data_IF_439782092692
#
_entry.id   IF_439782092692
#
_cell.length_a   1.000
_cell.length_b   1.000
_cell.length_c   1.000
_cell.angle_alpha   90.00
_cell.angle_beta   90.00
_cell.angle_gamma   90.00
#
_symmetry.space_group_name_H-M   'P 1'
#
loop_
_entity.id
_entity.type
_entity.pdbx_description
1 polymer ?
#
# COMPACT_ATOMS: atom_id res chain seq x y z
N UNK A 1 -65.24 58.03 -5.04
CA UNK A 1 -64.64 57.65 -4.36
C UNK A 1 -63.30 57.44 -4.73
N UNK A 2 -62.64 56.78 -3.67
CA UNK A 2 -61.11 55.73 -4.22
C UNK A 2 -60.08 56.05 -5.37
N UNK A 3 -59.03 57.10 -5.24
CA UNK A 3 -57.71 56.52 -5.16
C UNK A 3 -57.14 56.02 -5.99
N UNK A 4 -56.56 57.23 -6.97
CA UNK A 4 -54.72 57.24 -6.17
C UNK A 4 -53.83 55.98 -6.58
N UNK A 5 -53.24 55.59 -7.77
CA UNK A 5 -51.72 56.20 -7.72
C UNK A 5 -51.10 55.94 -9.31
N UNK A 6 -49.86 56.53 -9.89
CA UNK A 6 -49.31 56.57 -10.81
C UNK A 6 -47.91 55.63 -10.14
N UNK A 7 -47.05 55.39 -10.85
CA UNK A 7 -45.53 55.31 -11.22
C UNK A 7 -44.76 54.29 -12.09
N UNK A 8 -44.37 54.39 -13.03
CA UNK A 8 -43.17 53.58 -13.32
C UNK A 8 -41.88 53.30 -12.14
N UNK A 9 -41.38 52.47 -12.62
CA UNK A 9 -39.84 52.20 -11.77
C UNK A 9 -38.89 51.05 -12.98
N UNK A 10 -37.88 51.77 -13.30
CA UNK A 10 -36.42 51.27 -13.41
C UNK A 10 -36.77 49.43 -12.69
N UNK A 11 -36.26 49.02 -13.92
CA UNK A 11 -35.86 47.39 -14.55
C UNK A 11 -34.13 47.77 -13.90
N UNK A 12 -33.92 47.70 -12.80
CA UNK A 12 -32.08 47.48 -12.22
C UNK A 12 -32.22 46.56 -11.04
N UNK A 13 -31.46 45.54 -11.28
CA UNK A 13 -31.05 44.69 -10.14
C UNK A 13 -31.76 43.37 -9.47
N UNK A 14 -31.57 42.11 -10.14
CA UNK A 14 -30.76 41.81 -9.63
C UNK A 14 -29.45 40.82 -10.45
N UNK A 15 -28.38 40.56 -10.48
CA UNK A 15 -27.53 39.65 -10.95
C UNK A 15 -27.92 38.11 -10.58
N UNK A 16 -28.47 37.67 -10.94
CA UNK A 16 -28.28 35.91 -10.96
C UNK A 16 -26.83 35.37 -10.20
N UNK A 17 -27.24 35.37 -8.83
CA UNK A 17 -26.17 34.60 -8.35
C UNK A 17 -26.24 33.51 -8.98
N UNK A 18 -26.10 32.87 -9.92
CA UNK A 18 -25.57 31.49 -9.85
C UNK A 18 -25.26 30.57 -8.77
N UNK A 19 -26.04 29.99 -8.36
CA UNK A 19 -25.72 29.19 -7.40
C UNK A 19 -25.32 28.25 -8.61
N UNK A 20 -23.82 27.92 -8.44
CA UNK A 20 -22.69 26.83 -8.79
C UNK A 20 -23.45 26.43 -7.50
N UNK A 21 -23.97 24.89 -7.96
CA UNK A 21 -23.94 23.49 -7.37
C UNK A 21 -22.42 23.23 -7.06
N UNK A 22 -22.04 23.86 -6.04
CA UNK A 22 -20.84 23.26 -5.14
C UNK A 22 -21.43 21.70 -4.68
N UNK A 23 -20.57 20.79 -5.72
CA UNK A 23 -20.24 19.16 -5.24
C UNK A 23 -19.94 19.54 -3.60
N UNK A 24 -20.69 18.87 -3.17
CA UNK A 24 -20.44 18.56 -1.59
C UNK A 24 -19.62 17.42 -1.54
N UNK A 25 -18.37 17.51 -1.19
CA UNK A 25 -17.78 16.66 -0.52
C UNK A 25 -17.65 16.09 0.80
N UNK A 26 -18.43 16.87 1.69
CA UNK A 26 -18.03 16.69 3.50
C UNK A 26 -19.28 14.98 3.57
N UNK A 27 -18.34 14.28 4.82
CA UNK A 27 -18.61 13.55 5.36
C UNK A 27 -18.84 11.99 4.36
N UNK A 28 -18.47 12.02 3.13
CA UNK A 28 -18.90 10.81 2.47
C UNK A 28 -17.98 9.66 3.31
N UNK A 29 -18.53 8.44 2.99
CA UNK A 29 -18.13 7.66 3.44
C UNK A 29 -16.97 6.82 2.88
N UNK A 30 -15.90 6.37 3.55
CA UNK A 30 -14.94 5.61 2.86
C UNK A 30 -15.21 4.44 2.20
N UNK A 31 -16.52 3.93 1.05
CA UNK A 31 -16.59 2.68 0.60
C UNK A 31 -15.69 1.76 0.03
N UNK A 32 -14.59 2.33 -0.45
CA UNK A 32 -13.51 2.00 -1.06
C UNK A 32 -11.90 1.87 -0.01
N UNK A 33 -12.28 2.18 0.77
CA UNK A 33 -10.85 2.34 1.89
C UNK A 33 -9.76 1.66 1.94
N UNK A 34 -10.55 -0.20 1.49
CA UNK A 34 -9.58 -0.97 2.03
C UNK A 34 -8.66 -1.55 0.27
N UNK A 35 -9.14 -0.53 -0.70
CA UNK A 35 -8.60 -0.46 -2.67
C UNK A 35 -9.22 -1.56 -2.87
N UNK A 36 -10.06 -2.43 -2.68
CA UNK A 36 -10.20 -3.61 -3.34
C UNK A 36 -11.19 -3.26 -4.52
N UNK A 37 -11.93 -2.57 -4.69
CA UNK A 37 -12.31 -1.48 -5.85
C UNK A 37 -12.01 -1.08 -6.52
N UNK A 38 -12.04 -0.72 -8.19
CA UNK A 38 -11.43 0.21 -9.21
C UNK A 38 -11.82 1.79 -8.35
N UNK A 39 -10.83 2.86 -8.68
CA UNK A 39 -10.30 4.37 -8.65
C UNK A 39 -10.03 4.43 -7.25
N UNK A 40 -10.66 5.68 -6.66
CA UNK A 40 -10.14 5.80 -5.17
C UNK A 40 -10.94 5.30 -4.21
N UNK A 41 -11.15 6.22 -3.05
CA UNK A 41 -11.69 5.44 -2.07
C UNK A 41 -13.67 5.90 -1.99
N UNK A 42 -13.48 7.08 -2.64
CA UNK A 42 -15.09 6.77 -3.27
C UNK A 42 -15.37 7.14 -4.34
N UNK A 43 -16.23 6.69 -5.20
CA UNK A 43 -16.69 7.18 -6.66
C UNK A 43 -17.40 8.13 -7.07
N UNK A 44 -17.98 9.03 -5.92
CA UNK A 44 -18.32 10.52 -6.30
C UNK A 44 -16.77 11.43 -6.09
N UNK A 45 -15.73 11.11 -5.52
CA UNK A 45 -14.48 11.83 -5.87
C UNK A 45 -14.37 12.36 -6.67
N UNK A 46 -13.42 13.35 -6.78
CA UNK A 46 -12.72 13.40 -8.60
C UNK A 46 -11.36 13.21 -8.20
N UNK A 47 -10.86 13.11 -9.50
CA UNK A 47 -9.46 12.45 -9.77
C UNK A 47 -8.82 13.27 -9.96
N UNK A 48 -9.26 14.83 -10.59
CA UNK A 48 -8.46 16.14 -10.65
C UNK A 48 -7.88 16.69 -9.78
N UNK A 49 -6.38 16.58 -9.56
CA UNK A 49 -6.26 16.59 -8.10
C UNK A 49 -6.34 18.67 -8.10
N UNK A 50 -6.45 19.68 -9.25
CA UNK A 50 -6.62 20.91 -9.11
C UNK A 50 -7.90 21.06 -8.16
N UNK A 51 -9.14 20.34 -8.92
CA UNK A 51 -10.62 20.41 -8.28
C UNK A 51 -10.60 20.06 -6.71
N UNK A 52 -9.62 19.21 -6.40
CA UNK A 52 -9.77 18.57 -5.02
C UNK A 52 -8.80 19.43 -4.16
N UNK A 53 -7.81 20.07 -4.60
CA UNK A 53 -7.44 20.97 -4.13
C UNK A 53 -7.65 22.43 -3.53
N UNK A 54 -8.71 22.91 -4.47
CA UNK A 54 -9.71 23.93 -4.96
C UNK A 54 -10.81 23.50 -3.62
N UNK A 55 -11.64 22.51 -3.38
CA UNK A 55 -12.65 22.27 -2.72
C UNK A 55 -11.85 21.86 -1.27
N UNK A 56 -10.59 21.84 -0.80
CA UNK A 56 -10.02 21.34 0.41
C UNK A 56 -9.53 22.67 0.70
N UNK A 57 -8.99 23.79 0.13
CA UNK A 57 -8.73 24.80 0.61
C UNK A 57 -10.01 25.72 0.80
N UNK A 58 -10.57 25.48 0.38
CA UNK A 58 -12.82 26.00 0.66
C UNK A 58 -13.20 25.88 1.84
N UNK A 59 -12.88 24.38 2.33
CA UNK A 59 -13.61 23.40 3.21
C UNK A 59 -12.03 23.98 4.97
N UNK A 60 -10.71 24.21 4.61
CA UNK A 60 -9.94 24.89 5.30
C UNK A 60 -9.88 26.35 5.42
N UNK A 61 -10.75 27.37 4.44
CA UNK A 61 -10.85 28.72 4.53
C UNK A 61 -12.16 29.08 5.52
N UNK A 62 -13.18 28.12 5.61
CA UNK A 62 -14.51 28.40 6.10
C UNK A 62 -14.16 27.78 8.13
N UNK A 63 -12.93 26.97 8.43
CA UNK A 63 -12.82 26.81 9.55
C UNK A 63 -13.30 25.37 9.62
N UNK A 64 -13.54 24.11 8.58
CA UNK A 64 -14.64 23.03 8.91
C UNK A 64 -12.90 22.22 9.50
N UNK A 65 -13.49 21.37 10.54
CA UNK A 65 -12.78 20.26 10.72
C UNK A 65 -12.29 19.36 10.13
N UNK A 66 -11.02 18.77 9.55
CA UNK A 66 -10.59 17.75 8.72
C UNK A 66 -11.64 16.96 8.86
N UNK A 67 -11.99 15.77 10.39
CA UNK A 67 -13.27 14.81 10.07
C UNK A 67 -14.56 14.67 8.86
N UNK A 68 -14.48 16.12 8.78
CA UNK A 68 -15.81 16.30 7.75
C UNK A 68 -15.33 16.38 6.35
N UNK A 69 -14.21 16.73 6.32
CA UNK A 69 -13.29 15.99 4.22
C UNK A 69 -12.69 14.96 4.35
N UNK A 70 -12.59 14.01 5.36
CA UNK A 70 -11.82 13.06 5.54
C UNK A 70 -11.63 12.26 4.00
N UNK A 71 -12.48 12.18 3.38
CA UNK A 71 -12.37 11.32 2.44
C UNK A 71 -11.95 11.48 1.20
N UNK A 72 -12.25 13.13 0.73
CA UNK A 72 -11.64 14.10 -0.03
C UNK A 72 -10.50 14.55 0.30
N UNK A 73 -10.03 14.43 1.80
CA UNK A 73 -8.39 14.65 2.17
C UNK A 73 -7.50 13.38 1.56
N UNK A 74 -8.30 12.26 1.88
CA UNK A 74 -7.29 10.87 1.75
C UNK A 74 -7.12 10.64 0.31
N UNK A 75 -8.09 10.98 -0.53
CA UNK A 75 -8.07 11.26 -1.99
C UNK A 75 -7.22 12.00 -2.90
N UNK A 76 -7.07 13.14 -2.58
CA UNK A 76 -6.00 14.43 -2.36
C UNK A 76 -4.43 13.11 -2.85
N UNK A 77 -4.18 12.96 -1.35
CA UNK A 77 -2.96 12.26 -1.23
C UNK A 77 -2.70 10.95 -1.78
N UNK A 78 -3.61 10.06 -2.22
CA UNK A 78 -3.77 9.18 -3.17
C UNK A 78 -3.75 9.54 -4.70
N UNK A 79 -4.22 10.58 -5.04
CA UNK A 79 -4.21 10.84 -6.48
C UNK A 79 -2.71 11.62 -6.34
N UNK A 80 -2.03 12.24 -5.86
CA UNK A 80 -0.96 12.96 -5.75
C UNK A 80 0.13 11.69 -5.54
N UNK A 81 -0.03 11.06 -4.80
CA UNK A 81 1.21 9.72 -4.89
C UNK A 81 0.88 8.49 -6.23
N UNK A 82 -0.48 8.58 -6.78
CA UNK A 82 -0.76 7.85 -8.31
C UNK A 82 0.07 8.89 -9.51
N UNK A 83 -0.01 10.31 -9.20
CA UNK A 83 0.49 11.01 -10.38
C UNK A 83 2.09 10.78 -10.29
N UNK A 84 2.35 10.86 -8.88
CA UNK A 84 4.14 10.84 -8.89
C UNK A 84 4.75 9.08 -9.22
N UNK A 85 3.60 8.51 -9.31
CA UNK A 85 3.43 6.85 -9.53
C UNK A 85 3.78 6.86 -11.15
N UNK A 86 3.08 7.22 -11.89
CA UNK A 86 2.69 7.52 -13.05
C UNK A 86 1.12 6.42 -13.47
N UNK A 87 0.59 5.94 -11.86
CA UNK A 87 -0.69 5.42 -12.19
C UNK A 87 -1.80 6.19 -12.60
N UNK A 88 -2.51 6.05 -12.88
CA UNK A 88 -4.07 6.41 -13.76
C UNK A 88 -4.89 5.36 -12.52
N UNK A 89 -4.64 6.29 -11.14
CA UNK A 89 -6.28 6.04 -10.14
C UNK A 89 -7.34 5.66 -10.66
N UNK A 90 -8.00 6.22 -11.37
CA UNK A 90 -9.17 6.07 -11.76
C UNK A 90 -9.45 4.79 -13.20
N UNK A 91 -8.40 4.43 -13.30
CA UNK A 91 -8.60 2.95 -13.87
C UNK A 91 -7.80 1.91 -13.57
N UNK A 92 -7.21 1.77 -12.15
CA UNK A 92 -6.57 1.34 -10.87
C UNK A 92 -7.75 -0.17 -10.63
N UNK A 93 -7.71 -0.96 -10.88
CA UNK A 93 -8.90 -1.86 -10.86
C UNK A 93 -7.99 -3.42 -10.38
N UNK A 94 -8.10 -3.65 -8.90
CA UNK A 94 -7.04 -5.00 -8.80
C UNK A 94 -8.12 -6.29 -8.56
N UNK A 95 -9.57 -6.48 -9.27
CA UNK A 95 -9.73 -6.92 -9.58
C UNK A 95 -10.04 -7.83 -11.15
N UNK A 96 -8.63 -7.14 -12.10
CA UNK A 96 -8.66 -7.56 -13.76
C UNK A 96 -7.52 -8.41 -12.70
N UNK A 97 -7.03 -9.15 -13.93
CA UNK A 97 -6.30 -10.32 -13.89
C UNK A 97 -4.51 -9.46 -13.68
N UNK A 98 -3.66 -10.47 -12.63
CA UNK A 98 -2.47 -9.52 -12.64
C UNK A 98 -1.62 -9.16 -13.96
N UNK A 99 -1.54 -10.24 -15.09
CA UNK A 99 -1.01 -9.50 -15.51
C UNK A 99 -1.31 -8.55 -17.11
N UNK A 100 -3.12 -8.12 -16.71
CA UNK A 100 -3.28 -6.55 -17.05
C UNK A 100 -2.97 -5.75 -16.36
N UNK A 101 -2.71 -5.82 -14.77
CA UNK A 101 -2.41 -5.12 -13.80
C UNK A 101 -0.81 -4.88 -13.63
N UNK A 102 -0.04 -5.46 -14.70
CA UNK A 102 1.51 -5.47 -14.72
C UNK A 102 2.36 -4.43 -14.67
N UNK A 103 1.78 -3.68 -15.64
CA UNK A 103 2.37 -2.07 -15.47
C UNK A 103 1.77 -1.54 -14.38
N UNK A 104 0.81 -1.63 -13.37
CA UNK A 104 0.45 -0.88 -12.35
C UNK A 104 1.26 -1.17 -11.49
N UNK A 105 1.17 -2.61 -10.92
CA UNK A 105 2.04 -3.22 -10.17
C UNK A 105 4.01 -2.74 -10.30
N UNK A 106 4.29 -2.69 -11.26
CA UNK A 106 5.54 -2.27 -11.27
C UNK A 106 6.22 -0.61 -10.93
N UNK A 107 5.08 -0.01 -11.47
CA UNK A 107 4.83 1.31 -11.57
C UNK A 107 4.96 1.83 -9.92
N UNK A 108 4.12 0.86 -9.27
CA UNK A 108 4.19 1.10 -7.59
C UNK A 108 5.80 0.87 -6.86
N UNK A 109 6.23 -0.43 -7.65
CA UNK A 109 7.39 -0.30 -7.05
C UNK A 109 8.28 0.27 -7.47
N UNK A 110 8.70 0.91 -8.59
CA UNK A 110 9.53 1.43 -9.15
C UNK A 110 9.01 3.04 -8.49
N UNK A 111 8.46 3.41 -7.88
CA UNK A 111 7.84 4.57 -7.46
C UNK A 111 8.27 4.60 -5.93
N UNK A 112 8.33 3.46 -5.20
CA UNK A 112 8.92 3.19 -4.29
C UNK A 112 10.56 3.63 -3.76
N UNK A 113 10.88 2.39 -4.88
CA UNK A 113 12.35 2.71 -5.48
C UNK A 113 13.23 4.09 -5.31
N UNK A 114 12.42 4.72 -6.17
CA UNK A 114 12.50 6.65 -6.50
C UNK A 114 12.51 7.04 -5.36
N UNK A 115 11.64 6.96 -4.19
CA UNK A 115 10.74 7.16 -3.10
C UNK A 115 12.37 7.43 -2.34
N UNK A 116 13.49 5.97 -1.88
CA UNK A 116 14.24 5.83 -1.43
C UNK A 116 15.40 6.44 -1.95
N UNK A 117 15.50 6.31 -3.11
CA UNK A 117 17.18 6.98 -3.88
C UNK A 117 16.91 8.13 -3.94
N UNK A 118 15.87 8.97 -4.09
CA UNK A 118 15.66 10.49 -3.75
C UNK A 118 16.04 10.86 -2.32
N UNK A 119 15.43 10.21 -1.20
CA UNK A 119 15.36 10.33 0.58
C UNK A 119 16.40 8.96 0.97
N UNK A 120 17.38 8.91 0.74
CA UNK A 120 17.21 7.38 1.32
C UNK A 120 17.90 7.76 2.97
N UNK A 121 17.92 8.89 3.31
CA UNK A 121 18.13 9.10 4.77
C UNK A 121 16.97 9.17 5.43
N UNK A 122 15.61 9.58 5.04
CA UNK A 122 14.54 9.58 6.06
C UNK A 122 13.07 8.71 4.90
N UNK A 123 13.05 8.04 4.44
CA UNK A 123 12.38 7.56 3.86
C UNK A 123 12.58 5.65 4.13
N UNK A 124 13.40 5.18 4.80
CA UNK A 124 14.02 3.85 5.31
C UNK A 124 12.75 2.54 4.73
N UNK A 125 11.43 2.92 5.14
CA UNK A 125 10.27 2.33 4.43
C UNK A 125 10.13 1.62 3.61
N UNK A 126 10.80 3.07 2.29
CA UNK A 126 10.21 2.25 0.94
C UNK A 126 11.31 1.38 0.47
N UNK A 127 12.46 1.91 1.00
CA UNK A 127 13.55 0.82 0.48
C UNK A 127 13.38 -0.92 1.38
N UNK A 128 12.94 -0.80 2.59
CA UNK A 128 12.59 -2.12 3.04
C UNK A 128 11.08 -2.34 1.89
N UNK A 129 10.24 -1.86 1.77
CA UNK A 129 8.73 -2.31 1.01
C UNK A 129 9.31 -2.71 -0.23
N UNK A 130 10.77 -1.88 -0.93
CA UNK A 130 11.10 -1.88 -2.23
C UNK A 130 11.76 -3.50 -2.62
N UNK A 131 12.50 -3.66 -1.49
CA UNK A 131 13.38 -4.63 -1.33
C UNK A 131 11.98 -6.01 -0.88
N UNK A 132 11.23 -6.07 -0.29
CA UNK A 132 10.51 -6.60 -0.19
C UNK A 132 9.42 -7.49 -1.59
N UNK A 133 8.91 -6.29 -2.14
CA UNK A 133 8.33 -5.92 -3.10
C UNK A 133 8.80 -7.42 -4.64
N UNK A 134 9.53 -7.87 -5.34
CA UNK A 134 9.89 -8.04 -5.52
C UNK A 134 9.17 -10.06 -5.63
N UNK A 135 9.54 -10.78 -4.46
CA UNK A 135 8.69 -11.72 -4.14
C UNK A 135 7.21 -11.76 -4.41
N UNK A 136 6.76 -10.77 -3.95
CA UNK A 136 5.27 -10.15 -3.49
C UNK A 136 4.92 -10.03 -4.95
N UNK A 137 5.19 -9.30 -5.72
CA UNK A 137 5.05 -8.70 -6.95
C UNK A 137 4.83 -10.81 -8.25
N UNK A 138 5.98 -11.01 -7.68
CA UNK A 138 6.03 -12.79 -8.72
C UNK A 138 5.02 -13.50 -8.09
N UNK A 139 4.87 -13.44 -6.63
CA UNK A 139 3.73 -13.90 -6.31
C UNK A 139 2.03 -14.10 -6.70
N UNK A 140 1.25 -12.54 -6.81
CA UNK A 140 0.33 -12.20 -7.74
C UNK A 140 0.38 -12.68 -9.44
N UNK A 141 1.74 -12.61 -9.68
CA UNK A 141 1.82 -13.54 -11.32
C UNK A 141 0.97 -14.74 -11.56
N UNK A 142 2.36 -15.67 -10.54
CA UNK A 142 2.38 -16.48 -10.17
C UNK A 142 0.77 -17.19 -10.08
N UNK A 143 0.14 -16.85 -9.02
CA UNK A 143 -1.06 -17.48 -8.76
C UNK A 143 -2.01 -16.70 -9.46
N UNK A 144 -1.88 -15.59 -10.29
CA UNK A 144 -2.89 -15.45 -11.20
C UNK A 144 -2.78 -15.95 -12.52
N UNK A 145 -1.91 -16.84 -12.98
CA UNK A 145 -1.75 -17.94 -13.62
C UNK A 145 -2.52 -18.97 -13.33
N UNK A 146 -2.82 -19.60 -12.27
CA UNK A 146 -3.53 -20.62 -12.06
C UNK A 146 -4.71 -20.02 -11.65
N UNK A 147 -6.00 -20.98 -12.60
CA UNK A 147 -7.14 -20.34 -12.35
C UNK A 147 -8.02 -20.33 -10.78
N UNK A 148 -7.85 -21.54 -10.16
CA UNK A 148 -8.16 -22.13 -9.00
C UNK A 148 -7.79 -20.59 -8.19
N UNK A 149 -6.22 -20.39 -8.02
CA UNK A 149 -6.09 -18.98 -7.36
C UNK A 149 -5.56 -17.84 -8.06
N UNK A 150 -6.31 -17.90 -8.66
CA UNK A 150 -6.65 -16.27 -9.11
C UNK A 150 -6.81 -15.14 -8.06
N UNK A 151 -8.24 -15.85 -7.42
CA UNK A 151 -8.87 -14.87 -6.41
C UNK A 151 -7.65 -14.66 -5.58
N UNK A 152 -6.68 -15.76 -4.60
CA UNK A 152 -5.45 -15.13 -4.52
C UNK A 152 -4.26 -13.96 -4.73
N UNK A 153 -4.45 -14.18 -5.78
CA UNK A 153 -3.53 -13.39 -6.62
C UNK A 153 -4.53 -11.81 -6.56
N UNK A 154 -5.75 -11.94 -6.73
CA UNK A 154 -6.42 -10.45 -6.83
C UNK A 154 -6.31 -10.17 -5.55
N UNK A 155 -6.48 -10.34 -4.45
CA UNK A 155 -6.48 -10.44 -2.82
C UNK A 155 -5.16 -9.46 -2.39
N UNK A 156 -4.03 -10.10 -3.14
CA UNK A 156 -2.58 -9.82 -3.30
C UNK A 156 -2.52 -9.01 -4.16
N UNK A 157 -3.10 -8.03 -5.07
CA UNK A 157 -3.12 -6.77 -5.66
C UNK A 157 -3.74 -5.51 -5.02
N UNK A 158 -4.70 -6.12 -3.80
CA UNK A 158 -6.10 -5.40 -3.47
C UNK A 158 -5.22 -4.72 -2.21
N UNK A 159 -3.93 -5.70 -1.99
CA UNK A 159 -3.58 -5.44 -0.48
C UNK A 159 -2.54 -4.57 -0.91
N UNK A 160 -1.58 -4.92 -2.07
CA UNK A 160 -0.66 -3.99 -2.65
C UNK A 160 -1.34 -2.47 -2.84
N UNK A 161 -2.64 -2.55 -3.48
CA UNK A 161 -3.27 -1.15 -3.76
C UNK A 161 -3.62 -0.30 -2.35
N UNK A 162 -4.08 -1.13 -1.32
CA UNK A 162 -4.19 -0.84 0.11
C UNK A 162 -3.19 -0.20 0.82
N UNK A 163 -1.97 -0.60 0.85
CA UNK A 163 -0.91 -0.22 1.30
C UNK A 163 -0.56 0.77 0.35
N UNK A 164 -0.40 0.79 -1.07
CA UNK A 164 -0.40 2.38 -1.28
C UNK A 164 -1.00 3.23 -1.17
N UNK A 165 -2.58 3.25 -1.29
CA UNK A 165 -3.61 4.13 -0.63
C UNK A 165 -2.99 4.52 0.82
N UNK A 166 -2.36 3.74 1.83
CA UNK A 166 -2.29 4.33 3.13
C UNK A 166 -1.18 4.82 2.73
N UNK A 167 0.53 3.84 3.19
CA UNK A 167 1.68 4.08 3.56
C UNK A 167 2.14 5.61 2.31
N UNK A 168 1.79 4.78 1.33
CA UNK A 168 1.62 6.15 -0.54
C UNK A 168 1.26 7.30 -0.14
N UNK A 169 0.23 7.26 0.63
CA UNK A 169 -0.29 8.70 0.26
C UNK A 169 0.29 9.22 1.72
N UNK A 170 0.36 8.56 2.54
CA UNK A 170 1.39 9.46 3.84
C UNK A 170 2.66 9.72 3.38
N UNK A 171 3.07 9.21 2.10
CA UNK A 171 4.64 9.87 2.00
C UNK A 171 4.63 10.96 1.11
N UNK A 172 3.79 10.95 0.56
CA UNK A 172 3.02 12.04 -0.55
C UNK A 172 2.62 12.90 0.08
N UNK A 173 2.06 12.95 1.74
CA UNK A 173 1.81 13.83 2.27
C UNK A 173 2.77 14.24 3.22
N UNK A 174 3.81 13.81 3.31
CA UNK A 174 5.11 14.38 4.09
C UNK A 174 6.25 15.19 3.25
N UNK A 175 6.51 14.93 1.85
CA UNK A 175 6.96 14.99 1.26
C UNK A 175 6.43 16.04 0.53
N UNK A 176 4.99 16.48 0.46
CA UNK A 176 4.55 17.65 -0.30
C UNK A 176 4.37 18.83 0.94
N UNK A 177 3.74 18.22 2.26
CA UNK A 177 2.99 19.45 2.86
C UNK A 177 4.07 19.17 4.25
N UNK A 178 4.80 18.37 4.29
CA UNK A 178 5.23 18.54 5.78
C UNK A 178 4.70 17.60 6.72
N UNK A 179 5.20 17.78 7.76
CA UNK A 179 4.63 17.00 9.07
C UNK A 179 3.29 17.52 9.42
N UNK A 180 3.00 18.55 9.46
CA UNK A 180 1.46 19.21 9.17
C UNK A 180 0.30 18.98 8.06
N UNK A 181 0.94 18.12 7.03
CA UNK A 181 0.15 17.15 6.17
C UNK A 181 -0.15 16.14 6.83
N UNK A 182 1.04 15.69 7.49
CA UNK A 182 0.65 14.33 8.31
C UNK A 182 -0.53 14.32 9.76
N UNK A 183 0.09 15.41 10.26
CA UNK A 183 -1.03 15.58 11.29
C UNK A 183 -2.37 16.29 11.14
N UNK A 184 -2.79 16.67 9.86
CA UNK A 184 -4.21 16.74 9.30
C UNK A 184 -4.30 15.17 8.86
N UNK A 185 -3.93 14.45 7.97
CA UNK A 185 -4.55 13.12 8.30
C UNK A 185 -4.95 12.46 9.43
N UNK A 186 -3.97 12.57 10.83
CA UNK A 186 -4.25 12.33 11.80
C UNK A 186 -5.74 13.06 12.33
N UNK A 187 -5.88 14.27 12.28
CA UNK A 187 -6.86 15.05 12.74
C UNK A 187 -8.02 14.87 11.77
N UNK A 188 -8.00 14.71 11.02
CA UNK A 188 -9.15 13.76 9.87
C UNK A 188 -9.58 12.01 10.76
N UNK A 189 -8.77 11.37 11.01
CA UNK A 189 -8.78 10.14 11.68
C UNK A 189 -8.62 9.26 10.38
N UNK A 190 -7.46 9.49 9.83
CA UNK A 190 -7.22 8.60 8.67
C UNK A 190 -5.92 7.74 8.86
N UNK A 191 -4.76 8.15 9.96
CA UNK A 191 -4.23 8.09 10.96
C UNK A 191 -4.21 8.08 12.04
N UNK A 192 -3.81 6.99 13.44
CA UNK A 192 -3.77 6.80 14.42
C UNK A 192 -2.24 7.75 15.55
N UNK A 193 -2.40 7.72 16.40
CA UNK A 193 -1.49 9.12 16.74
C UNK A 193 -0.09 8.25 17.24
N UNK A 194 0.17 6.88 16.95
CA UNK A 194 1.19 6.25 16.98
C UNK A 194 2.08 6.28 15.82
N UNK A 195 1.53 6.23 14.63
CA UNK A 195 1.43 6.48 12.80
C UNK A 195 2.01 7.33 12.79
N UNK A 196 1.24 8.39 13.34
CA UNK A 196 1.70 9.90 13.63
C UNK A 196 3.10 10.91 13.90
N UNK A 197 3.45 9.66 15.37
CA UNK A 197 4.56 9.91 16.07
C UNK A 197 5.74 9.32 15.48
N UNK A 198 5.71 8.45 14.86
CA UNK A 198 6.70 8.15 13.65
C UNK A 198 7.41 8.84 12.30
N UNK A 199 6.45 9.58 11.83
CA UNK A 199 6.65 10.64 11.17
C UNK A 199 7.85 11.96 11.85
N UNK A 200 7.81 11.62 12.94
CA UNK A 200 8.95 12.55 13.56
C UNK A 200 10.15 12.26 13.00
N UNK A 201 10.64 10.74 12.84
CA UNK A 201 12.07 10.32 12.51
C UNK A 201 11.72 9.22 11.77
N UNK A 202 11.00 9.52 10.40
CA UNK A 202 10.77 8.01 9.60
C UNK A 202 11.92 7.46 9.42
N UNK A 203 12.91 7.93 9.56
CA UNK A 203 14.32 6.82 9.36
C UNK A 203 14.13 5.78 9.72
N UNK A 204 14.18 5.92 11.19
CA UNK A 204 14.10 5.08 12.39
C UNK A 204 12.36 4.28 12.06
N UNK A 205 11.81 4.40 11.68
CA UNK A 205 9.95 3.89 11.81
C UNK A 205 9.61 2.72 11.19
N UNK A 206 10.85 2.12 10.44
CA UNK A 206 10.49 1.19 9.63
C UNK A 206 10.12 -0.18 10.53
N UNK A 207 9.72 -0.30 11.75
CA UNK A 207 9.23 -1.35 12.40
C UNK A 207 7.56 -1.01 12.60
N UNK A 208 7.06 0.64 12.97
CA UNK A 208 6.14 0.92 12.77
C UNK A 208 5.00 0.93 11.71
N UNK A 209 6.01 1.81 10.73
CA UNK A 209 4.93 1.76 8.93
C UNK A 209 4.92 -0.32 9.01
N UNK A 210 5.62 -0.96 9.35
CA UNK A 210 5.63 -2.04 9.05
C UNK A 210 4.29 -2.94 9.79
N UNK A 211 4.34 -2.45 10.85
CA UNK A 211 3.38 -2.80 12.19
C UNK A 211 2.04 -2.23 11.40
N UNK A 212 1.64 -0.70 11.00
CA UNK A 212 0.48 0.00 10.56
C UNK A 212 -0.18 -1.18 9.09
N UNK A 213 1.21 -1.25 8.39
CA UNK A 213 0.82 -1.96 6.78
C UNK A 213 0.22 -3.35 7.19
N UNK A 214 1.08 -4.32 8.34
CA UNK A 214 0.92 -5.54 8.17
C UNK A 214 -0.36 -6.30 9.49
N UNK A 215 -0.99 -5.71 10.62
CA UNK A 215 -1.34 -5.82 11.48
C UNK A 215 -2.83 -4.51 11.58
N UNK A 216 -2.64 -3.29 10.67
CA UNK A 216 -3.92 -2.79 10.59
C UNK A 216 -4.32 -2.31 9.22
N UNK A 217 -3.88 -1.99 8.19
CA UNK A 217 -3.92 -1.78 7.10
C UNK A 217 -4.67 -3.18 6.00
N UNK A 218 -3.95 -4.12 6.29
CA UNK A 218 -3.71 -5.50 5.22
C UNK A 218 -4.40 -6.79 6.33
N UNK A 219 -4.10 -6.49 7.35
CA UNK A 219 -4.91 -7.67 8.00
C UNK A 219 -6.27 -8.70 8.31
N UNK A 220 -7.15 -7.77 8.04
CA UNK A 220 -8.53 -8.01 7.43
C UNK A 220 -8.26 -9.08 6.10
N UNK A 221 -7.54 -8.24 4.86
CA UNK A 221 -7.16 -8.99 3.90
C UNK A 221 -6.59 -10.33 4.02
N UNK A 222 -5.50 -10.43 4.48
CA UNK A 222 -4.87 -11.76 5.55
C UNK A 222 -6.28 -12.70 6.33
N UNK A 223 -6.78 -12.12 7.27
CA UNK A 223 -8.27 -12.68 7.36
C UNK A 223 -9.24 -13.61 6.73
N UNK A 224 -9.33 -12.69 5.31
CA UNK A 224 -9.99 -13.05 4.64
C UNK A 224 -9.47 -14.15 3.74
N UNK A 225 -7.93 -14.27 2.94
CA UNK A 225 -7.19 -15.40 2.70
C UNK A 225 -7.27 -16.58 3.29
N UNK A 226 -6.79 -16.38 4.55
CA UNK A 226 -7.14 -17.84 5.27
C UNK A 226 -8.41 -18.08 5.51
N UNK A 227 -9.45 -17.57 6.06
CA UNK A 227 -11.00 -18.10 6.04
C UNK A 227 -11.57 -19.00 4.83
N UNK A 228 -10.78 -18.56 3.92
CA UNK A 228 -11.59 -19.05 2.07
C UNK A 228 -11.86 -20.39 2.45
N UNK A 229 -13.01 -20.63 1.44
CA UNK A 229 -13.66 -22.38 1.87
C UNK A 229 -12.53 -22.95 0.71
N UNK A 230 -12.89 -22.42 -0.47
CA UNK A 230 -12.46 -22.80 -1.45
C UNK A 230 -11.72 -21.97 -2.99
N UNK A 231 -10.29 -22.66 -3.23
CA UNK A 231 -9.63 -23.46 -2.77
C UNK A 231 -9.00 -22.84 -1.09
N UNK A 232 -9.22 -24.13 -0.31
CA UNK A 232 -9.16 -23.79 1.33
C UNK A 232 -8.01 -22.74 1.64
N UNK A 233 -8.50 -21.59 2.09
CA UNK A 233 -7.06 -20.59 2.27
C UNK A 233 -6.09 -20.85 3.19
N UNK A 234 -6.49 -22.07 4.04
CA UNK A 234 -5.04 -22.27 5.31
C UNK A 234 -4.50 -23.04 4.53
N UNK A 235 -5.05 -23.69 3.44
CA UNK A 235 -3.75 -24.76 2.52
C UNK A 235 -2.77 -23.84 2.26
N UNK A 236 -3.52 -22.90 1.11
CA UNK A 236 -2.76 -22.17 0.16
C UNK A 236 -1.77 -21.15 0.59
N UNK A 237 -2.33 -20.61 1.55
CA UNK A 237 -1.14 -19.87 2.72
C UNK A 237 -0.38 -20.34 3.07
N UNK A 238 -0.93 -21.90 3.72
CA UNK A 238 0.49 -22.63 4.47
C UNK A 238 1.49 -22.93 3.51
N UNK A 239 0.79 -23.17 2.05
CA UNK A 239 1.53 -23.16 0.73
C UNK A 239 2.79 -22.25 0.46
N UNK A 240 1.86 -20.90 0.76
CA UNK A 240 2.45 -19.50 0.52
C UNK A 240 3.56 -19.81 1.39
N UNK A 241 3.98 -19.87 3.07
CA UNK A 241 4.75 -20.00 3.87
C UNK A 241 5.59 -20.91 4.01
N UNK A 242 5.58 -22.10 2.94
CA UNK A 242 6.68 -23.03 2.31
C UNK A 242 7.39 -22.57 1.30
N UNK A 243 6.54 -22.05 0.21
CA UNK A 243 7.52 -21.63 -0.98
C UNK A 243 8.11 -20.30 -0.89
N UNK A 244 7.68 -19.62 0.25
CA UNK A 244 7.80 -18.23 0.30
C UNK A 244 9.54 -17.83 0.43
N UNK A 245 9.90 -16.82 -0.69
CA UNK A 245 11.50 -16.74 -0.32
C UNK A 245 11.56 -15.19 0.33
N UNK A 246 12.62 -15.28 1.17
CA UNK A 246 13.34 -13.98 1.77
C UNK A 246 13.77 -13.13 0.95
N UNK A 247 13.52 -11.92 0.33
CA UNK A 247 14.06 -10.80 -0.67
C UNK A 247 15.05 -10.12 0.48
N UNK A 248 15.02 -10.03 1.70
CA UNK A 248 15.71 -9.16 2.21
C UNK A 248 17.11 -9.72 3.21
N UNK A 249 17.93 -9.42 2.10
CA UNK A 249 19.47 -10.22 2.73
C UNK A 249 19.85 -10.27 4.24
N UNK A 250 20.16 -11.39 4.98
CA UNK A 250 20.21 -12.15 6.12
C UNK A 250 19.54 -12.45 6.79
N UNK A 251 18.16 -12.02 6.10
CA UNK A 251 16.63 -12.58 6.97
C UNK A 251 16.56 -14.50 6.26
N UNK A 252 15.59 -14.74 7.26
CA UNK A 252 15.13 -16.44 7.09
C UNK A 252 14.29 -16.37 6.28
N UNK A 253 14.11 -17.56 5.52
CA UNK A 253 12.75 -17.95 4.39
C UNK A 253 11.67 -18.16 5.85
N UNK A 254 10.07 -17.48 5.54
CA UNK A 254 9.32 -18.05 6.34
C UNK A 254 9.35 -19.81 6.55
N UNK A 255 9.93 -20.69 5.55
CA UNK A 255 10.16 -21.96 5.88
C UNK A 255 11.29 -22.06 6.96
N UNK A 256 12.13 -21.74 6.90
CA UNK A 256 13.17 -21.22 8.12
C UNK A 256 13.13 -20.76 9.35
N UNK A 257 12.13 -20.07 9.45
CA UNK A 257 12.22 -19.45 10.94
C UNK A 257 11.83 -19.97 12.27
N UNK A 258 10.80 -20.88 11.46
CA UNK A 258 10.18 -22.07 12.91
C UNK A 258 10.08 -22.93 12.09
N UNK A 259 10.98 -23.75 12.29
CA UNK A 259 10.69 -25.45 11.59
C UNK A 259 9.90 -26.17 12.86
N UNK A 260 8.89 -26.77 12.38
CA UNK A 260 7.86 -27.78 12.69
C UNK A 260 9.01 -28.50 13.58
N UNK A 261 8.98 -29.04 14.62
CA UNK A 261 9.94 -30.36 15.13
C UNK A 261 11.57 -30.42 14.57
N UNK A 262 12.27 -29.25 13.98
CA UNK A 262 13.09 -29.23 13.27
C UNK A 262 13.10 -29.91 12.03
N UNK A 263 12.27 -30.22 11.27
CA UNK A 263 11.96 -30.32 9.96
C UNK A 263 11.84 -29.25 8.81
N UNK A 264 12.11 -29.33 7.59
CA UNK A 264 11.71 -29.05 6.47
C UNK A 264 10.31 -27.61 6.56
N UNK A 265 9.23 -28.26 7.48
CA UNK A 265 8.07 -27.69 7.57
C UNK A 265 7.97 -26.37 8.75
N UNK A 266 7.53 -25.00 7.98
CA UNK A 266 6.83 -24.00 9.00
C UNK A 266 5.79 -24.99 10.45
N UNK A 267 6.59 -24.35 11.54
CA UNK A 267 5.23 -24.36 12.00
C UNK A 267 4.07 -23.17 12.10
N UNK A 268 3.91 -22.37 11.43
CA UNK A 268 2.68 -21.41 11.39
C UNK A 268 2.63 -21.02 10.03
N UNK A 269 1.70 -20.61 9.51
CA UNK A 269 0.60 -19.89 8.21
C UNK A 269 1.15 -18.43 7.87
N UNK A 270 2.24 -18.32 7.14
CA UNK A 270 2.00 -16.87 6.97
C UNK A 270 0.66 -15.98 6.94
N UNK A 271 -0.47 -16.44 6.77
CA UNK A 271 -1.64 -15.73 6.93
C UNK A 271 -2.13 -15.44 8.31
N UNK A 272 -1.65 -16.27 9.59
CA UNK A 272 -1.83 -16.06 10.42
C UNK A 272 -1.57 -14.57 11.65
N UNK A 273 -1.92 -13.78 11.90
CA UNK A 273 -1.35 -12.09 12.01
C UNK A 273 -0.21 -12.52 13.24
N UNK A 274 -0.58 -12.93 13.93
CA UNK A 274 0.22 -12.79 15.43
C UNK A 274 1.63 -13.68 14.76
N UNK A 275 1.53 -15.00 14.10
CA UNK A 275 2.98 -15.64 13.44
C UNK A 275 3.37 -14.76 12.56
N UNK A 276 2.95 -13.91 11.58
CA UNK A 276 3.23 -13.28 10.96
C UNK A 276 4.42 -12.05 11.09
N UNK A 277 3.42 -11.34 12.04
CA UNK A 277 4.35 -10.30 13.16
C UNK A 277 5.30 -10.90 13.96
N UNK A 278 5.37 -11.62 14.21
CA UNK A 278 6.24 -12.46 15.05
C UNK A 278 7.97 -12.89 14.17
N UNK A 279 7.23 -13.01 12.99
CA UNK A 279 8.28 -13.07 11.91
C UNK A 279 8.86 -11.93 11.51
N UNK A 280 8.30 -10.86 11.38
CA UNK A 280 8.42 -9.77 10.49
C UNK A 280 9.46 -8.71 11.72
N UNK A 281 8.72 -8.79 12.64
CA UNK A 281 9.31 -7.71 13.87
C UNK A 281 10.55 -8.71 14.41
N UNK A 282 10.42 -10.21 14.09
CA UNK A 282 11.93 -10.78 15.10
C UNK A 282 13.24 -11.23 13.79
N UNK A 283 12.35 -11.06 12.54
CA UNK A 283 13.89 -11.66 11.29
C UNK A 283 13.63 -10.33 10.47
N UNK A 284 12.77 -10.34 9.60
CA UNK A 284 12.69 -9.97 8.74
C UNK A 284 12.57 -8.47 8.94
N UNK A 285 12.29 -7.37 9.52
CA UNK A 285 13.01 -6.10 9.90
C UNK A 285 13.90 -5.91 10.48
N UNK A 286 14.52 -6.50 11.35
CA UNK A 286 15.90 -6.57 11.87
C UNK A 286 16.40 -7.06 10.94
N UNK A 287 16.64 -7.78 10.38
CA UNK A 287 18.03 -8.37 9.07
C UNK A 287 17.77 -7.06 8.00
N UNK A 288 16.88 -6.09 7.71
CA UNK A 288 17.14 -5.15 6.53
C UNK A 288 17.47 -4.11 7.55
N UNK A 289 17.45 -3.89 8.92
CA UNK A 289 18.21 -2.44 9.37
C UNK A 289 19.78 -2.63 9.88
N UNK A 290 19.80 -4.30 9.92
CA UNK A 290 21.31 -4.77 9.69
C UNK A 290 22.11 -4.12 8.44
N UNK A 291 21.30 -3.62 7.07
CA UNK A 291 21.54 -3.48 6.01
C UNK A 291 22.32 -2.09 5.41
N UNK A 292 23.81 -1.85 5.44
CA UNK A 292 23.84 -0.55 5.43
C UNK A 292 23.13 -0.28 3.89
N UNK A 293 23.10 1.47 4.04
CA UNK A 293 22.87 2.35 2.99
C UNK A 293 23.40 1.31 1.50
N UNK A 294 24.58 1.89 1.46
CA UNK A 294 24.96 1.16 0.18
C UNK A 294 24.71 -0.40 -0.26
N UNK A 295 24.16 -1.11 0.77
CA UNK A 295 23.48 -2.52 0.24
C UNK A 295 22.45 -2.29 -0.09
N UNK A 296 21.33 -1.21 0.28
CA UNK A 296 20.46 -0.97 0.12
C UNK A 296 19.95 -0.34 -1.03
N UNK A 297 21.13 0.82 -1.47
CA UNK A 297 20.77 1.06 -2.54
C UNK A 297 21.44 0.05 -3.87
N UNK A 298 22.25 -0.28 -3.76
CA UNK A 298 23.23 -1.56 -4.79
C UNK A 298 21.40 -2.65 -4.75
N UNK A 299 20.51 -2.92 -3.98
CA UNK A 299 19.44 -3.81 -4.29
C UNK A 299 18.47 -3.28 -4.55
N UNK A 300 18.11 -1.41 -4.12
CA UNK A 300 16.88 -0.91 -4.93
C UNK A 300 17.31 -0.46 -6.21
N UNK A 301 18.51 0.18 -6.73
CA UNK A 301 18.59 0.76 -8.27
C UNK A 301 18.59 -0.65 -9.01
N UNK A 302 18.63 -2.06 -8.74
CA UNK A 302 18.59 -2.80 -9.83
C UNK A 302 17.07 -3.22 -10.38
N UNK A 303 16.30 -3.09 -12.26
CA UNK A 303 15.78 -3.01 -12.43
C UNK A 303 14.43 -3.88 -11.60
N UNK A 304 13.44 -3.37 -11.48
CA UNK A 304 12.41 -4.18 -10.79
C UNK A 304 11.93 -5.46 -11.50
N UNK A 305 11.80 -4.98 -12.82
CA UNK A 305 11.79 -6.44 -13.89
C UNK A 305 12.84 -7.79 -13.38
N UNK A 306 13.71 -7.32 -13.50
CA UNK A 306 14.81 -8.31 -13.54
C UNK A 306 14.78 -9.05 -12.02
N UNK A 307 14.45 -8.26 -10.66
CA UNK A 307 14.44 -8.77 -9.63
C UNK A 307 12.74 -9.73 -9.71
N UNK A 308 11.99 -9.25 -9.77
CA UNK A 308 10.67 -10.14 -10.13
C UNK A 308 11.05 -11.26 -10.79
N UNK A 309 11.89 -11.29 -11.94
CA UNK A 309 11.91 -12.07 -12.79
C UNK A 309 12.89 -13.21 -11.87
N UNK A 310 13.64 -13.04 -10.79
CA UNK A 310 14.42 -13.86 -10.00
C UNK A 310 13.50 -14.63 -9.14
N UNK A 311 12.45 -13.98 -8.46
CA UNK A 311 11.04 -14.59 -7.62
C UNK A 311 9.98 -15.75 -8.46
N UNK A 312 9.85 -15.80 -9.58
CA UNK A 312 8.89 -16.61 -10.70
C UNK A 312 8.95 -17.94 -10.28
N UNK A 313 7.99 -18.58 -9.74
CA UNK A 313 8.31 -20.33 -9.44
C UNK A 313 8.98 -21.08 -10.79
N UNK A 314 8.55 -20.49 -12.21
CA UNK A 314 9.94 -21.24 -13.42
C UNK A 314 10.81 -20.74 -12.98
N UNK A 315 11.69 -19.96 -12.49
CA UNK A 315 12.95 -19.96 -11.84
C UNK A 315 13.22 -20.16 -10.79
N UNK A 316 12.17 -20.87 -10.08
CA UNK A 316 12.50 -21.26 -8.47
C UNK A 316 12.56 -22.63 -8.81
N UNK A 317 11.94 -23.68 -9.80
CA UNK A 317 11.33 -24.61 -10.04
C UNK A 317 12.35 -25.54 -8.68
N UNK A 318 13.43 -25.69 -8.84
CA UNK A 318 14.57 -26.41 -8.64
C UNK A 318 14.72 -25.97 -6.92
N UNK A 319 14.51 -24.84 -6.51
CA UNK A 319 14.26 -24.71 -5.01
C UNK A 319 12.93 -24.98 -4.19
N UNK A 320 11.88 -25.44 -4.83
CA UNK A 320 10.48 -25.38 -4.88
C UNK A 320 10.60 -26.99 -4.78
N UNK A 321 11.60 -27.86 -4.87
CA UNK A 321 11.56 -29.35 -4.70
C UNK A 321 12.38 -29.68 -3.19
N UNK A 322 11.72 -30.65 -2.60
CA UNK A 322 12.00 -31.23 -1.32
C UNK A 322 13.49 -31.98 -0.96
N UNK A 323 13.70 -32.48 -2.01
CA UNK A 323 14.75 -33.15 -1.66
C UNK A 323 16.55 -32.11 -2.38
N UNK A 324 16.85 -31.21 -1.49
CA UNK A 324 18.05 -31.07 -1.57
C UNK A 324 18.42 -31.03 -0.18
N UNK A 325 19.03 -32.58 0.55
CA UNK A 325 19.65 -32.35 1.33
C UNK A 325 20.60 -31.01 1.69
N UNK A 326 21.17 -30.53 2.68
CA UNK A 326 22.59 -30.03 3.39
C UNK A 326 23.69 -30.45 3.14
N UNK A 327 24.08 -29.69 1.48
CA UNK A 327 25.40 -30.04 1.17
C UNK A 327 26.22 -29.63 2.38
N UNK A 328 26.75 -30.71 3.14
CA UNK A 328 28.52 -30.79 3.58
C UNK A 328 29.49 -29.74 3.55
N UNK A 329 29.40 -28.29 3.43
CA UNK A 329 30.42 -27.74 3.04
C UNK A 329 31.68 -28.56 3.66
N UNK A 330 32.29 -29.61 2.98
CA UNK A 330 33.41 -30.30 3.63
C UNK A 330 34.54 -29.06 3.78
N UNK A 331 35.03 -28.62 4.99
CA UNK A 331 36.21 -28.06 4.96
C UNK A 331 37.31 -28.95 4.44
N UNK A 332 38.36 -28.07 3.78
CA UNK A 332 39.73 -28.88 3.34
C UNK A 332 40.42 -28.99 4.45
N UNK A 333 41.27 -29.98 4.93
CA UNK A 333 41.98 -29.86 5.80
C UNK A 333 43.57 -29.90 5.17
N UNK A 334 44.34 -28.67 5.98
CA UNK A 334 45.25 -28.39 5.96
C UNK A 334 45.67 -27.14 5.49
#
# INVERSE_FOLDING_TARGET
MRVLMVVAALVLGSMGATKAETVDYLDLPLVNGNGEQRGGVHPDLPYDRATIEQALAAYRARGLAPVRFKALLWQYWIVRAAEDAGVRLSEWDPQRPAEQNRSVIFAVYDFYAKLYLTHPDSLRWMGFANIGAPAFAAGMLDLGSVPELRWFSTMLMAMQKHIFMDLGAMHAAYLHGGIEAVREMRDAGLIDAETTAAWADPAQAVMEFSSREQNLVIAGQFNRMRSRLLPPGEVVTYAITVAGPMPVPGGRTPAQYRPLFGGPLPAFNYADREARWDFLSNDTVPAYERLSRDAVHRIVQRPFADRVAEYRAAARLLDLLPFRGSGVESQPSK
#
